data_IF_510939530957
#
_entry.id   IF_510939530957
#
_cell.length_a   1.000
_cell.length_b   1.000
_cell.length_c   1.000
_cell.angle_alpha   90.00
_cell.angle_beta   90.00
_cell.angle_gamma   90.00
#
_symmetry.space_group_name_H-M   'P 1'
#
loop_
_entity.id
_entity.type
_entity.pdbx_description
1 polymer ?
#
# COMPACT_ATOMS: atom_id res chain seq x y z
N UNK A 1 6.61 15.81 6.49
CA UNK A 1 5.37 15.93 5.13
C UNK A 1 4.25 15.40 5.76
N UNK A 2 4.17 14.15 6.65
CA UNK A 2 3.36 13.68 6.61
C UNK A 2 2.19 14.48 7.92
N UNK A 3 3.22 15.00 8.95
CA UNK A 3 2.53 15.64 9.88
C UNK A 3 1.48 16.40 9.42
N UNK A 4 1.46 17.40 8.56
CA UNK A 4 0.39 18.07 7.53
C UNK A 4 -0.77 17.30 7.27
N UNK A 5 -0.40 16.65 6.65
CA UNK A 5 -1.80 15.51 6.07
C UNK A 5 -2.67 14.76 7.03
N UNK A 6 -1.92 14.09 8.09
CA UNK A 6 -2.54 13.21 8.97
C UNK A 6 -2.26 14.15 10.21
N UNK A 7 -2.52 14.80 11.07
CA UNK A 7 -2.28 15.95 12.25
C UNK A 7 -2.38 14.75 13.46
N UNK A 8 -3.27 13.28 13.70
CA UNK A 8 -3.20 12.74 14.61
C UNK A 8 -1.75 11.80 14.92
N UNK A 9 -1.33 11.96 13.95
CA UNK A 9 0.22 11.00 13.88
C UNK A 9 1.78 11.95 14.39
N UNK A 10 1.30 13.49 14.73
CA UNK A 10 2.05 14.39 15.37
C UNK A 10 2.92 13.72 16.58
N UNK A 11 3.62 13.18 16.96
CA UNK A 11 4.40 13.22 17.95
C UNK A 11 4.79 11.46 18.51
N UNK A 12 3.78 10.58 17.69
CA UNK A 12 3.79 9.28 17.45
C UNK A 12 4.34 8.53 16.32
N UNK A 13 4.78 9.27 15.31
CA UNK A 13 5.34 8.65 14.18
C UNK A 13 6.73 8.89 14.59
N UNK A 14 7.54 8.21 14.07
CA UNK A 14 9.35 7.97 13.73
C UNK A 14 9.40 7.11 12.65
N UNK A 15 10.25 7.63 12.41
CA UNK A 15 11.39 6.59 10.89
C UNK A 15 12.65 7.01 10.37
N UNK A 16 13.26 6.42 9.86
CA UNK A 16 14.58 6.99 9.19
C UNK A 16 14.49 6.21 7.89
N UNK A 17 15.26 6.63 6.70
CA UNK A 17 15.39 6.25 5.46
C UNK A 17 17.32 5.51 5.41
N UNK A 18 17.05 4.63 4.81
CA UNK A 18 18.41 3.82 4.08
C UNK A 18 18.37 3.92 2.36
N UNK A 19 19.48 4.53 2.34
CA UNK A 19 19.41 4.39 0.23
C UNK A 19 20.64 2.91 0.04
N UNK A 20 19.86 2.76 -0.66
CA UNK A 20 20.52 1.15 -1.42
C UNK A 20 20.36 1.49 -2.65
N UNK A 21 21.60 0.69 -3.88
CA UNK A 21 21.86 0.81 -4.55
C UNK A 21 21.01 -0.27 -5.68
N UNK A 22 19.53 0.23 -5.63
CA UNK A 22 19.34 0.06 -6.48
C UNK A 22 18.35 0.76 -7.60
N UNK A 23 17.94 0.58 -9.12
CA UNK A 23 17.68 1.61 -9.96
C UNK A 23 16.02 2.32 -9.40
N UNK A 24 15.36 1.30 -9.16
CA UNK A 24 13.75 1.81 -8.59
C UNK A 24 13.09 0.85 -7.79
N UNK A 25 12.18 1.44 -6.90
CA UNK A 25 11.03 1.35 -6.26
C UNK A 25 11.99 1.38 -4.76
N UNK A 26 11.27 1.28 -3.99
CA UNK A 26 11.08 1.25 -2.62
C UNK A 26 10.53 0.13 -1.41
N UNK A 27 10.81 0.08 -0.46
CA UNK A 27 10.56 -0.84 0.52
C UNK A 27 10.20 0.33 1.71
N UNK A 28 9.20 0.51 2.29
CA UNK A 28 8.49 0.99 3.79
C UNK A 28 8.22 -0.32 4.73
N UNK A 29 9.34 -0.59 5.47
CA UNK A 29 8.45 -0.97 6.64
C UNK A 29 7.84 -0.39 7.85
N UNK A 30 6.82 -0.60 8.30
CA UNK A 30 6.16 -0.10 8.95
C UNK A 30 5.61 -0.85 10.30
N UNK A 31 6.59 -0.71 11.63
CA UNK A 31 6.06 -1.05 12.41
C UNK A 31 5.30 -0.56 13.24
N UNK A 32 3.82 -1.30 13.62
CA UNK A 32 2.90 -0.62 14.21
C UNK A 32 2.35 -1.48 15.58
N UNK A 33 1.61 -0.47 16.47
CA UNK A 33 0.92 -0.80 17.97
C UNK A 33 -0.38 -0.42 17.35
N UNK A 34 -1.11 -1.58 17.28
CA UNK A 34 -2.58 -1.63 17.10
C UNK A 34 -3.36 -1.98 18.73
N UNK A 35 -4.83 -1.32 18.77
CA UNK A 35 -5.21 -1.94 19.68
C UNK A 35 -5.86 -2.92 20.08
N UNK A 36 -5.88 -3.83 19.38
CA UNK A 36 -6.43 -5.70 19.18
C UNK A 36 -5.38 -6.64 19.30
N UNK A 37 -5.27 -7.51 19.34
CA UNK A 37 -3.97 -8.85 19.20
C UNK A 37 -4.58 -9.56 17.92
N UNK A 38 -3.29 -9.44 17.12
CA UNK A 38 -3.79 -10.51 15.45
C UNK A 38 -2.63 -11.25 15.45
N UNK A 39 -3.52 -12.01 14.45
CA UNK A 39 -2.30 -13.63 14.21
C UNK A 39 -1.78 -12.33 12.61
N UNK A 40 -0.65 -13.24 12.26
CA UNK A 40 -0.17 -12.56 10.71
C UNK A 40 -1.54 -13.10 9.51
N UNK A 41 -2.15 -14.49 9.61
CA UNK A 41 -3.30 -14.81 9.00
C UNK A 41 -4.45 -13.72 9.04
N UNK A 42 -4.90 -13.35 9.78
CA UNK A 42 -5.83 -11.92 10.47
C UNK A 42 -5.67 -10.46 9.88
N UNK A 43 -4.38 -10.51 9.83
CA UNK A 43 -4.14 -8.84 9.39
C UNK A 43 -4.05 -9.06 7.44
N UNK A 44 -3.09 -10.59 7.59
CA UNK A 44 -2.66 -10.16 6.14
C UNK A 44 -4.75 -10.39 5.00
N UNK A 45 -5.52 -11.44 5.67
CA UNK A 45 -6.69 -11.62 5.04
C UNK A 45 -7.23 -10.21 5.03
N UNK A 46 -7.28 -9.47 6.34
CA UNK A 46 -7.81 -7.91 6.61
C UNK A 46 -7.46 -6.98 5.04
N UNK A 47 -6.00 -7.17 5.05
CA UNK A 47 -5.07 -6.42 4.09
C UNK A 47 -5.57 -6.90 2.78
N UNK A 48 -5.96 -8.17 2.77
CA UNK A 48 -6.15 -8.96 1.32
C UNK A 48 -7.68 -8.46 0.51
N UNK A 49 -8.46 -8.53 1.67
CA UNK A 49 -9.74 -7.95 1.17
C UNK A 49 -9.65 -6.68 0.89
N UNK A 50 -9.08 -5.65 1.73
CA UNK A 50 -9.10 -4.42 1.29
C UNK A 50 -8.36 -4.03 0.42
N UNK A 51 -7.43 -4.80 -0.55
CA UNK A 51 -7.01 -4.43 -1.98
C UNK A 51 -7.43 -4.83 -3.13
N UNK A 52 -8.76 -5.84 -2.67
CA UNK A 52 -9.61 -6.83 -3.63
C UNK A 52 -11.10 -5.99 -3.99
N UNK A 53 -11.34 -5.86 -2.72
CA UNK A 53 -12.96 -5.70 -2.29
C UNK A 53 -13.31 -4.44 -1.48
N UNK A 54 -12.52 -3.45 -1.37
CA UNK A 54 -12.81 -1.78 -0.70
C UNK A 54 -12.96 -1.15 -1.62
N UNK A 55 -12.98 0.06 -1.54
CA UNK A 55 -12.72 1.48 -1.73
C UNK A 55 -11.56 1.84 -1.94
N UNK A 56 -10.39 0.76 -1.57
CA UNK A 56 -8.74 1.00 -1.75
C UNK A 56 -8.07 0.12 -2.66
N UNK A 57 -8.81 -0.73 -3.47
CA UNK A 57 -8.59 -1.54 -4.42
C UNK A 57 -7.38 -1.18 -5.90
N UNK A 58 -7.88 0.35 -6.06
CA UNK A 58 -7.09 0.88 -7.04
C UNK A 58 -5.57 1.66 -6.08
N UNK A 59 -5.06 2.06 -5.17
CA UNK A 59 -4.25 2.15 -4.42
C UNK A 59 -3.53 0.84 -3.80
N UNK A 60 -4.40 -0.04 -3.13
CA UNK A 60 -3.20 -0.86 -2.11
C UNK A 60 -3.21 -2.17 -3.01
N UNK A 61 -2.23 -2.64 -3.56
CA UNK A 61 -1.78 -3.87 -3.84
C UNK A 61 -1.67 -4.70 -2.89
N UNK A 62 -1.83 -6.25 -3.23
CA UNK A 62 -1.37 -7.46 -2.54
C UNK A 62 -0.71 -8.49 -3.01
N UNK A 63 0.49 -8.77 -2.70
CA UNK A 63 1.47 -9.93 -3.06
C UNK A 63 1.42 -11.21 -2.36
N UNK A 64 1.59 -12.12 -2.67
CA UNK A 64 1.82 -13.64 -1.87
C UNK A 64 2.66 -14.32 -2.78
N UNK A 65 3.78 -13.89 -2.39
CA UNK A 65 4.87 -14.73 -3.36
C UNK A 65 6.30 -14.43 -2.22
N UNK A 66 7.08 -15.35 -1.92
CA UNK A 66 7.36 -15.17 -1.51
C UNK A 66 9.36 -15.18 -2.20
N UNK A 67 8.98 -14.90 -3.39
CA UNK A 67 10.01 -14.87 -4.25
C UNK A 67 10.58 -13.01 -4.64
N UNK A 68 9.57 -12.33 -4.33
CA UNK A 68 9.32 -11.03 -4.86
C UNK A 68 10.71 -10.26 -4.86
N UNK A 69 10.72 -9.62 -5.61
CA UNK A 69 11.88 -8.42 -5.40
C UNK A 69 11.85 -7.10 -6.26
N UNK A 70 12.40 -6.02 -5.91
CA UNK A 70 11.99 -4.58 -6.41
C UNK A 70 11.69 -4.38 -7.56
N UNK A 71 12.41 -5.21 -8.79
CA UNK A 71 11.92 -5.16 -10.30
C UNK A 71 10.53 -5.88 -10.39
N UNK A 72 10.62 -6.54 -9.84
CA UNK A 72 8.74 -7.07 -10.36
C UNK A 72 7.59 -6.17 -9.87
N UNK A 73 8.11 -4.75 -9.21
CA UNK A 73 7.04 -3.41 -9.18
C UNK A 73 7.30 -2.70 -9.76
N UNK A 74 7.89 -2.60 -10.98
CA UNK A 74 8.20 -1.70 -12.01
C UNK A 74 6.99 -1.20 -12.31
N UNK A 75 6.95 -0.29 -12.41
CA UNK A 75 5.76 0.69 -13.24
C UNK A 75 4.36 0.10 -12.19
N UNK A 76 4.40 -0.81 -11.20
CA UNK A 76 3.51 -0.77 -10.67
C UNK A 76 2.04 0.43 -10.04
N UNK A 77 1.01 0.68 -10.72
CA UNK A 77 0.22 1.87 -10.44
C UNK A 77 -0.66 1.89 -8.73
N UNK A 78 -0.11 1.44 -8.42
CA UNK A 78 -0.03 0.89 -6.70
C UNK A 78 0.65 2.14 -5.99
N UNK A 79 -0.72 2.73 -5.11
CA UNK A 79 0.46 3.63 -4.24
C UNK A 79 1.46 3.02 -3.19
N UNK A 80 0.96 1.53 -2.90
CA UNK A 80 1.33 0.95 -1.66
C UNK A 80 0.89 -0.73 -2.15
N UNK A 81 1.87 -1.97 -2.08
CA UNK A 81 1.65 -2.62 -2.18
C UNK A 81 2.44 -3.86 -1.38
N UNK A 82 1.06 -4.63 0.26
CA UNK A 82 1.46 -5.18 0.80
C UNK A 82 2.59 -6.77 0.09
N UNK A 83 3.16 -7.01 0.90
CA UNK A 83 4.00 -7.87 0.83
C UNK A 83 3.29 -9.25 2.43
N UNK A 84 2.66 -9.85 1.78
CA UNK A 84 2.31 -10.98 2.97
C UNK A 84 3.16 -12.04 3.75
N UNK A 85 4.09 -12.04 2.89
CA UNK A 85 5.03 -13.20 3.21
C UNK A 85 5.81 -12.64 4.26
N UNK A 86 6.19 -11.65 4.28
CA UNK A 86 7.08 -10.68 4.99
C UNK A 86 6.40 -10.48 6.20
N UNK A 87 5.09 -9.97 6.31
CA UNK A 87 4.38 -9.67 7.47
C UNK A 87 4.22 -10.16 8.96
N UNK A 88 4.58 -9.93 9.78
CA UNK A 88 4.91 -10.51 10.88
C UNK A 88 4.12 -9.74 12.22
N UNK A 89 3.25 -10.66 12.50
CA UNK A 89 2.58 -10.12 14.13
C UNK A 89 2.36 -10.88 15.25
N UNK A 90 2.84 -9.88 16.39
CA UNK A 90 2.85 -10.46 17.80
C UNK A 90 2.08 -9.88 18.83
N UNK A 91 1.03 -10.19 19.16
CA UNK A 91 -0.05 -9.54 20.04
C UNK A 91 -0.39 -8.81 19.17
N UNK A 92 -0.38 -7.78 19.66
CA UNK A 92 -0.81 -5.83 19.38
C UNK A 92 0.01 -5.19 18.36
N UNK A 93 1.27 -6.28 18.09
CA UNK A 93 2.16 -5.21 17.65
C UNK A 93 2.04 -6.05 15.65
N UNK A 94 2.48 -5.35 14.84
CA UNK A 94 2.29 -6.07 13.13
C UNK A 94 3.67 -5.33 12.77
N UNK A 95 4.55 -5.53 11.93
CA UNK A 95 5.46 -5.35 10.83
C UNK A 95 4.70 -5.55 9.64
N UNK A 96 4.47 -4.78 9.05
CA UNK A 96 4.25 -4.54 7.28
C UNK A 96 5.17 -4.18 6.25
N UNK A 97 5.44 -5.02 5.18
CA UNK A 97 6.78 -4.79 4.01
C UNK A 97 5.68 -4.00 3.37
N UNK A 98 5.92 -2.86 2.46
CA UNK A 98 4.81 -2.31 1.62
C UNK A 98 6.27 -1.75 0.32
N UNK A 99 5.75 -2.39 -0.58
CA UNK A 99 6.71 -2.32 -1.64
C UNK A 99 5.77 -0.82 -2.20
N UNK A 100 7.00 0.00 -3.29
CA UNK A 100 6.03 1.04 -3.83
C UNK A 100 6.96 1.61 -5.01
N UNK A 101 6.56 2.15 -6.21
CA UNK A 101 7.20 2.66 -7.03
C UNK A 101 7.16 4.04 -7.45
N UNK A 102 8.83 5.13 -6.76
CA UNK A 102 8.50 6.30 -6.08
C UNK A 102 8.00 7.40 -7.16
N UNK A 103 7.87 6.63 -8.63
CA UNK A 103 7.58 8.22 -9.76
C UNK A 103 6.16 7.35 -10.12
N UNK A 104 6.44 5.90 -10.77
CA UNK A 104 4.87 5.55 -11.28
C UNK A 104 3.38 5.43 -10.82
N UNK A 105 4.10 4.70 -9.16
CA UNK A 105 2.61 4.82 -8.49
C UNK A 105 1.97 6.56 -7.76
N UNK A 106 2.95 6.73 -7.81
CA UNK A 106 2.62 8.51 -7.13
C UNK A 106 2.03 8.94 -8.63
N UNK A 107 2.20 9.32 -9.86
CA UNK A 107 1.72 10.10 -10.32
C UNK A 107 0.80 9.28 -11.15
N UNK A 108 0.22 8.09 -10.93
CA UNK A 108 -0.45 7.26 -10.88
C UNK A 108 -2.00 8.01 -9.49
N UNK A 109 -1.75 8.08 -8.77
CA UNK A 109 -2.30 8.88 -7.54
C UNK A 109 -2.89 10.23 -8.06
N UNK A 110 -1.91 10.80 -8.67
CA UNK A 110 -1.93 12.44 -8.60
C UNK A 110 -3.21 12.19 -10.36
N UNK A 111 -3.11 11.11 -11.21
CA UNK A 111 -3.97 11.60 -12.50
C UNK A 111 -5.41 11.04 -11.78
N UNK A 112 -5.26 10.32 -10.73
CA UNK A 112 -6.71 9.77 -10.28
C UNK A 112 -7.06 10.50 -9.38
N UNK A 113 -6.40 11.15 -8.57
CA UNK A 113 -7.30 12.72 -8.11
C UNK A 113 -7.53 13.75 -9.06
N UNK A 114 -7.00 14.25 -10.26
CA UNK A 114 -6.99 15.28 -11.34
C UNK A 114 -8.55 14.37 -11.77
N UNK A 115 -8.61 13.15 -12.58
CA UNK A 115 -9.61 12.69 -13.32
C UNK A 115 -10.92 13.28 -11.75
N UNK A 116 -11.00 12.48 -10.64
CA UNK A 116 -11.95 12.69 -9.68
C UNK A 116 -12.22 14.56 -9.09
N UNK A 117 -11.78 15.29 -8.98
CA UNK A 117 -11.50 16.33 -9.44
C UNK A 117 -12.19 17.28 -10.62
N UNK A 118 -11.55 16.72 -11.44
CA UNK A 118 -12.54 17.07 -12.84
C UNK A 118 -13.70 16.19 -13.28
N UNK A 119 -14.61 15.47 -12.32
CA UNK A 119 -15.14 14.40 -12.64
C UNK A 119 -15.69 14.00 -13.62
N UNK A 120 -14.38 13.55 -14.04
CA UNK A 120 -14.06 12.77 -15.28
C UNK A 120 -14.41 11.32 -14.97
N UNK A 121 -15.00 10.72 -15.12
CA UNK A 121 -15.06 9.15 -15.13
C UNK A 121 -15.01 8.30 -16.27
N UNK A 122 -13.70 7.20 -16.74
CA UNK A 122 -13.58 6.83 -17.81
C UNK A 122 -14.18 5.56 -17.66
N UNK A 123 -14.73 4.81 -18.68
CA UNK A 123 -15.12 3.36 -18.66
C UNK A 123 -14.24 2.78 -18.72
N UNK A 124 -14.26 1.46 -17.54
CA UNK A 124 -13.35 0.51 -17.81
C UNK A 124 -13.75 -0.51 -18.59
N UNK A 125 -13.26 -1.17 -19.56
CA UNK A 125 -13.93 -2.63 -20.02
C UNK A 125 -13.22 -3.64 -19.52
N UNK A 126 -13.99 -4.76 -19.22
CA UNK A 126 -15.22 -4.73 -19.59
C UNK A 126 -16.20 -4.12 -18.64
N UNK A 127 -17.03 -3.48 -18.95
CA UNK A 127 -18.13 -2.73 -17.99
C UNK A 127 -19.17 -3.75 -17.33
N UNK A 128 -18.78 -3.69 -15.92
CA UNK A 128 -19.35 -4.60 -14.82
C UNK A 128 -21.21 -4.74 -15.44
N UNK A 129 -21.34 -5.71 -15.42
CA UNK A 129 -23.31 -6.30 -15.28
C UNK A 129 -23.61 -5.68 -14.25
N UNK A 130 -23.80 -4.36 -14.81
CA UNK A 130 -24.93 -4.11 -12.84
C UNK A 130 -26.01 -5.75 -12.71
N UNK A 131 -26.46 -6.35 -12.24
CA UNK A 131 -26.84 -7.58 -11.19
C UNK A 131 -28.02 -6.61 -10.56
#
# INVERSE_FOLDING_TARGET
MYKRQIPELKGILTGNAIRVPTPNVSLAVMSLAINEEVTKESINNFLRESAFHSKYREIIGFVNSPEVVSTDFYSSPFASIIDSQATIAAGNRITLYCWYDNEYGYSKQVVNIAKKVSNIKLQRLPVPKDN
#
